data_IF_875654976934
#
_entry.id   IF_875654976934
#
_cell.length_a   1.000
_cell.length_b   1.000
_cell.length_c   1.000
_cell.angle_alpha   90.00
_cell.angle_beta   90.00
_cell.angle_gamma   90.00
#
_symmetry.space_group_name_H-M   'P 1'
#
loop_
_entity.id
_entity.type
_entity.pdbx_description
1 polymer ?
#
# COMPACT_ATOMS: atom_id res chain seq x y z
N UNK A 1 5.71 -22.33 13.99
CA UNK A 1 4.81 -22.06 14.95
C UNK A 1 4.05 -20.96 14.33
N UNK A 2 2.45 -20.72 14.51
CA UNK A 2 2.01 -20.01 13.89
C UNK A 2 1.76 -18.92 15.00
N UNK A 3 2.50 -17.43 14.01
CA UNK A 3 2.62 -16.13 14.61
C UNK A 3 1.09 -15.82 15.38
N UNK A 4 1.65 -15.37 16.60
CA UNK A 4 0.46 -14.83 17.17
C UNK A 4 -0.10 -13.93 17.00
N UNK A 5 0.57 -13.06 16.23
CA UNK A 5 -0.06 -11.45 15.25
C UNK A 5 -1.42 -11.74 14.43
N UNK A 6 -2.09 -11.01 14.70
CA UNK A 6 -3.34 -10.75 13.85
C UNK A 6 -2.80 -10.19 12.27
N UNK A 7 -3.89 -11.16 11.44
CA UNK A 7 -3.19 -11.48 10.16
C UNK A 7 -2.71 -10.48 9.40
N UNK A 8 -3.13 -9.16 9.34
CA UNK A 8 -3.09 -8.08 8.91
C UNK A 8 -1.48 -7.33 9.31
N UNK A 9 -0.80 -8.04 10.18
CA UNK A 9 0.39 -8.04 10.76
C UNK A 9 1.19 -8.88 10.41
N UNK A 10 0.67 -9.47 9.74
CA UNK A 10 2.18 -10.64 9.21
C UNK A 10 2.73 -10.31 8.20
N UNK A 11 4.05 -11.11 7.77
CA UNK A 11 4.61 -10.82 6.81
C UNK A 11 3.82 -11.15 5.48
N UNK A 12 4.26 -10.46 4.39
CA UNK A 12 3.40 -10.75 3.26
C UNK A 12 3.18 -12.10 2.73
N UNK A 13 4.18 -12.99 2.85
CA UNK A 13 4.31 -14.38 2.45
C UNK A 13 3.79 -15.03 3.30
N UNK A 14 3.42 -14.77 4.77
CA UNK A 14 2.68 -15.63 5.58
C UNK A 14 0.79 -15.38 5.47
N UNK A 15 0.82 -14.03 5.08
CA UNK A 15 -0.54 -13.54 4.43
C UNK A 15 -0.88 -14.28 2.99
N UNK A 16 0.09 -14.36 2.18
CA UNK A 16 0.34 -15.15 0.74
C UNK A 16 -0.24 -17.01 1.21
N UNK A 17 0.66 -17.20 2.21
CA UNK A 17 0.56 -19.19 2.69
C UNK A 17 -1.66 -19.09 3.24
N UNK A 18 -1.86 -18.45 4.04
CA UNK A 18 -3.07 -18.08 4.67
C UNK A 18 -4.03 -17.87 3.34
N UNK A 19 -3.75 -17.05 1.98
CA UNK A 19 -4.97 -16.80 1.12
C UNK A 19 -4.97 -17.73 0.46
N UNK A 20 -3.67 -18.88 0.02
CA UNK A 20 -3.68 -20.11 -0.52
C UNK A 20 -4.61 -21.32 0.55
N UNK A 21 -4.09 -21.13 1.38
CA UNK A 21 -4.87 -22.50 2.32
C UNK A 21 -6.35 -21.93 2.44
N UNK A 22 -7.02 -20.79 2.05
CA UNK A 22 -8.35 -20.66 1.87
C UNK A 22 -8.23 -20.33 3.28
N UNK A 23 -7.67 -19.79 4.63
CA UNK A 23 -7.95 -19.49 5.71
C UNK A 23 -8.47 -18.40 5.68
N UNK A 24 -8.43 -17.50 5.01
CA UNK A 24 -8.77 -15.67 4.87
C UNK A 24 -8.95 -15.50 3.21
N UNK A 25 -10.30 -15.03 3.32
CA UNK A 25 -9.91 -14.50 1.38
C UNK A 25 -9.35 -13.43 1.23
N UNK A 26 -8.75 -12.77 0.27
CA UNK A 26 -8.34 -11.73 -0.11
C UNK A 26 -8.93 -10.37 0.11
N UNK A 27 -10.45 -10.60 -0.25
CA UNK A 27 -11.00 -9.24 0.23
C UNK A 27 -11.32 -8.78 1.53
N UNK A 28 -11.04 -10.17 2.76
CA UNK A 28 -11.47 -9.91 3.76
C UNK A 28 -9.89 -9.47 4.63
N UNK A 29 -9.05 -10.03 3.90
CA UNK A 29 -7.64 -9.48 4.34
C UNK A 29 -7.32 -7.78 4.36
N UNK A 30 -7.72 -7.64 2.59
CA UNK A 30 -7.96 -5.80 2.56
C UNK A 30 -8.85 -5.46 3.55
N UNK A 31 -9.69 -5.20 3.50
CA UNK A 31 -10.61 -5.25 4.49
C UNK A 31 -9.83 -4.61 6.12
N UNK A 32 -9.40 -5.63 6.47
CA UNK A 32 -8.98 -5.28 7.69
C UNK A 32 -7.84 -4.80 7.22
N UNK A 33 -6.96 -4.63 6.44
CA UNK A 33 -5.91 -3.76 6.38
C UNK A 33 -6.25 -2.43 5.99
N UNK A 34 -7.30 -2.28 5.34
CA UNK A 34 -7.89 -1.17 5.16
C UNK A 34 -8.57 -0.49 6.55
N UNK A 35 -9.04 -0.83 7.28
CA UNK A 35 -9.89 -0.61 8.58
C UNK A 35 -8.72 0.13 9.60
N UNK A 36 -7.51 -0.29 9.26
CA UNK A 36 -5.94 0.01 9.91
C UNK A 36 -5.68 1.34 9.30
N UNK A 37 -6.11 1.48 8.26
CA UNK A 37 -5.73 2.73 7.45
C UNK A 37 -6.54 3.91 7.85
N UNK A 38 -7.95 3.30 7.25
CA UNK A 38 -8.80 4.33 8.46
C UNK A 38 -8.87 4.78 9.78
N UNK A 39 -8.21 3.87 10.70
CA UNK A 39 -8.23 4.29 12.11
C UNK A 39 -6.98 4.91 12.33
N UNK A 40 -5.97 4.79 11.19
CA UNK A 40 -4.55 5.07 12.33
C UNK A 40 -4.25 6.49 11.11
N UNK A 41 -4.39 6.25 9.81
CA UNK A 41 -3.68 7.55 8.95
C UNK A 41 -4.27 8.64 9.13
N UNK A 42 -5.71 9.32 9.82
CA UNK A 42 -5.84 10.67 10.21
C UNK A 42 -5.37 11.57 11.26
N UNK A 43 -3.96 10.37 12.25
CA UNK A 43 -3.32 10.85 12.87
C UNK A 43 -1.67 10.86 12.27
N UNK A 44 -1.31 10.24 11.18
CA UNK A 44 -0.37 9.49 10.67
C UNK A 44 0.20 9.84 9.32
N UNK A 45 -0.85 10.39 8.65
CA UNK A 45 -1.14 10.82 6.85
C UNK A 45 0.19 10.23 5.94
N UNK A 46 0.11 8.50 6.62
CA UNK A 46 0.93 7.51 6.17
C UNK A 46 0.80 7.04 4.06
N UNK A 47 -0.67 7.15 4.46
CA UNK A 47 -1.42 6.78 2.59
C UNK A 47 -2.37 8.18 2.48
N UNK A 48 -1.85 8.56 1.30
CA UNK A 48 -2.23 9.89 0.72
C UNK A 48 -3.02 9.84 -0.80
N UNK A 49 -2.93 8.60 -1.28
CA UNK A 49 -4.01 8.61 -2.43
C UNK A 49 -4.21 7.23 -2.08
N UNK A 50 -5.84 6.73 -2.98
CA UNK A 50 -5.99 5.84 -2.11
C UNK A 50 -6.94 5.32 -3.41
N UNK A 51 -7.67 3.96 -4.01
CA UNK A 51 -8.12 3.61 -5.14
C UNK A 51 -8.72 1.92 -4.21
N UNK A 52 -9.42 2.32 -3.00
CA UNK A 52 -10.15 1.12 -1.96
C UNK A 52 -10.99 -0.04 -3.46
N UNK A 53 -12.09 0.66 -4.13
CA UNK A 53 -13.10 0.73 -5.04
C UNK A 53 -12.01 -0.13 -6.20
N UNK A 54 -10.98 -0.30 -6.64
CA UNK A 54 -10.54 -0.42 -7.48
C UNK A 54 -9.53 -2.09 -6.42
N UNK A 55 -9.02 -1.79 -5.77
CA UNK A 55 -8.43 -2.62 -4.79
C UNK A 55 -9.19 -3.93 -4.19
N UNK A 56 -10.69 -3.61 -4.17
CA UNK A 56 -11.83 -4.32 -3.50
C UNK A 56 -11.89 -5.35 -4.76
N UNK A 57 -12.43 -4.57 -6.15
CA UNK A 57 -12.64 -5.64 -7.17
C UNK A 57 -11.33 -6.95 -7.65
N UNK A 58 -10.02 -6.19 -7.38
CA UNK A 58 -9.25 -7.17 -7.43
C UNK A 58 -8.63 -8.15 -6.51
N UNK A 59 -9.13 -7.64 -5.35
CA UNK A 59 -9.14 -8.54 -4.13
C UNK A 59 -10.42 -10.02 -4.85
N UNK A 60 -11.32 -9.64 -5.11
CA UNK A 60 -12.58 -10.27 -5.27
C UNK A 60 -12.34 -11.28 -7.03
N UNK A 61 -11.11 -10.77 -7.58
CA UNK A 61 -10.68 -11.84 -8.51
C UNK A 61 -9.58 -12.68 -8.04
N UNK A 62 -8.91 -12.09 -7.36
CA UNK A 62 -7.71 -12.87 -6.94
C UNK A 62 -8.59 -14.31 -5.61
N UNK A 63 -9.56 -13.95 -5.42
CA UNK A 63 -10.25 -14.65 -4.36
C UNK A 63 -11.50 -16.40 -5.38
N UNK A 64 -11.46 -15.59 -6.28
CA UNK A 64 -11.88 -16.38 -7.75
C UNK A 64 -10.49 -17.57 -8.34
N UNK A 65 -9.47 -16.68 -8.35
CA UNK A 65 -8.55 -17.94 -8.80
C UNK A 65 -8.08 -18.99 -7.64
N UNK A 66 -7.65 -18.26 -6.21
CA UNK A 66 -7.32 -18.87 -5.52
C UNK A 66 -8.39 -20.07 -4.96
N UNK A 67 -9.79 -19.57 -5.12
CA UNK A 67 -10.81 -20.82 -5.54
C UNK A 67 -10.65 -21.93 -6.30
N UNK A 68 -10.26 -21.87 -7.56
CA UNK A 68 -10.20 -22.27 -8.31
C UNK A 68 -8.42 -23.03 -8.60
N UNK A 69 -7.97 -22.83 -7.59
CA UNK A 69 -5.91 -23.44 -7.40
C UNK A 69 -5.49 -22.69 -8.34
N UNK A 70 -5.95 -21.65 -8.89
CA UNK A 70 -4.90 -20.93 -9.87
C UNK A 70 -4.47 -19.77 -9.57
N UNK A 71 -2.93 -19.71 -8.73
CA UNK A 71 -2.87 -18.25 -8.02
C UNK A 71 -2.08 -17.88 -9.12
N UNK A 72 -1.94 -16.48 -9.72
CA UNK A 72 -1.48 -15.47 -10.34
C UNK A 72 0.19 -15.62 -10.32
N UNK A 73 0.33 -15.52 -8.89
CA UNK A 73 1.59 -15.95 -8.46
C UNK A 73 1.85 -15.77 -7.11
N UNK A 74 3.19 -15.49 -6.49
CA UNK A 74 3.51 -15.95 -4.94
C UNK A 74 2.14 -14.93 -4.19
N UNK A 75 2.28 -13.33 -4.52
CA UNK A 75 1.37 -12.31 -3.80
C UNK A 75 -0.18 -12.61 -4.01
N UNK A 76 -0.60 -13.29 -4.67
CA UNK A 76 -1.93 -13.32 -5.10
C UNK A 76 -3.08 -13.01 -3.92
N UNK A 77 -3.42 -11.89 -4.10
CA UNK A 77 -4.62 -11.59 -3.27
C UNK A 77 -3.98 -10.88 -1.85
N UNK A 78 -2.53 -10.70 -1.90
CA UNK A 78 -1.79 -9.68 -0.41
C UNK A 78 -1.94 -8.24 -0.90
N UNK A 79 -2.54 -7.43 0.03
CA UNK A 79 -3.13 -6.01 -0.14
C UNK A 79 -1.88 -5.30 -0.04
N UNK A 80 -1.29 -4.20 -0.65
CA UNK A 80 0.50 -3.69 -0.63
C UNK A 80 -0.43 -2.30 -0.91
N UNK A 81 0.59 -1.32 0.06
CA UNK A 81 0.68 -0.40 -0.67
C UNK A 81 1.99 0.23 -1.61
N UNK A 82 2.22 0.99 -1.93
CA UNK A 82 3.54 1.57 -3.09
C UNK A 82 3.70 2.95 -2.41
N UNK A 83 5.09 3.33 -2.45
CA UNK A 83 5.48 4.75 -2.36
C UNK A 83 4.94 5.80 -3.68
N UNK A 84 4.49 6.89 -3.28
CA UNK A 84 3.58 8.28 -4.38
C UNK A 84 4.57 8.25 -5.43
N UNK A 85 6.10 7.85 -5.02
CA UNK A 85 6.30 8.10 -6.78
C UNK A 85 6.92 7.29 -7.72
N UNK A 86 6.40 6.21 -7.16
CA UNK A 86 5.87 5.36 -8.43
C UNK A 86 4.55 5.52 -9.31
N UNK A 87 4.67 5.46 -10.64
CA UNK A 87 3.82 5.60 -11.13
C UNK A 87 2.48 4.23 -11.25
N UNK A 88 1.41 4.65 -10.99
CA UNK A 88 0.11 4.02 -10.66
C UNK A 88 -1.03 4.39 -11.51
N UNK A 89 -1.34 3.65 -12.75
CA UNK A 89 -2.03 4.42 -13.95
C UNK A 89 -3.56 4.84 -13.37
N UNK A 90 -3.55 6.14 -13.69
CA UNK A 90 -5.19 6.88 -13.39
C UNK A 90 -4.80 7.81 -11.71
N UNK A 91 -4.03 7.75 -11.36
CA UNK A 91 -3.38 8.06 -9.97
C UNK A 91 -2.42 10.03 -9.59
N UNK A 92 -2.37 10.52 -9.48
CA UNK A 92 -1.11 10.87 -8.75
C UNK A 92 0.00 10.87 -8.73
N UNK A 93 0.93 11.26 -9.91
CA UNK A 93 2.52 11.11 -8.90
C UNK A 93 3.38 12.55 -9.32
N UNK A 94 3.47 12.99 -8.40
CA UNK A 94 3.85 14.15 -8.07
C UNK A 94 5.03 14.59 -7.18
N UNK A 95 5.49 13.59 -6.65
CA UNK A 95 7.32 13.64 -6.36
C UNK A 95 6.90 14.55 -5.17
N UNK A 96 5.77 15.13 -4.54
CA UNK A 96 5.62 15.90 -3.47
C UNK A 96 5.55 17.24 -3.70
N UNK A 97 6.10 17.42 -5.47
CA UNK A 97 6.20 19.06 -5.63
C UNK A 97 5.04 19.18 -6.33
N UNK A 98 4.69 20.30 -5.70
CA UNK A 98 3.51 21.28 -6.55
C UNK A 98 3.05 21.33 -7.85
N UNK A 99 4.23 21.46 -8.54
CA UNK A 99 4.16 21.80 -10.43
C UNK A 99 3.76 20.65 -10.49
N UNK A 100 3.84 19.12 -9.89
CA UNK A 100 3.46 17.99 -10.63
C UNK A 100 1.81 17.49 -9.99
N UNK A 101 1.32 18.20 -9.02
CA UNK A 101 0.28 18.55 -8.76
C UNK A 101 -1.16 17.87 -9.66
N UNK A 102 -1.12 18.05 -10.98
CA UNK A 102 -1.82 17.42 -11.97
C UNK A 102 -1.26 16.11 -12.79
N UNK A 103 0.18 15.86 -12.54
CA UNK A 103 0.44 14.94 -13.53
C UNK A 103 -0.55 13.48 -12.95
N UNK A 104 -1.01 12.88 -13.54
CA UNK A 104 -1.94 11.39 -13.70
C UNK A 104 -0.62 10.32 -14.62
N UNK A 105 -0.67 9.45 -13.66
CA UNK A 105 0.06 8.46 -14.57
C UNK A 105 -0.54 7.47 -15.99
N UNK A 106 -0.28 7.89 -16.64
CA UNK A 106 -1.10 6.95 -17.96
C UNK A 106 -0.64 5.38 -18.28
N UNK A 107 0.59 5.11 -17.21
CA UNK A 107 1.05 3.68 -17.23
C UNK A 107 1.58 3.32 -16.11
N UNK A 108 1.18 2.28 -15.33
CA UNK A 108 2.30 1.58 -14.42
C UNK A 108 3.62 1.49 -14.83
N UNK A 109 4.67 2.14 -13.62
CA UNK A 109 5.79 1.66 -13.39
C UNK A 109 5.82 0.31 -13.38
N UNK A 110 7.29 -0.01 -13.54
CA UNK A 110 7.95 -1.47 -14.26
C UNK A 110 7.65 -1.83 -12.69
N UNK A 111 8.18 -1.68 -12.04
CA UNK A 111 8.15 -2.42 -10.43
C UNK A 111 6.86 -2.73 -10.07
N UNK A 112 5.68 -1.90 -10.55
CA UNK A 112 4.72 -2.23 -9.92
C UNK A 112 4.01 -3.10 -10.81
N UNK A 113 4.01 -3.33 -11.90
CA UNK A 113 3.91 -4.34 -12.78
C UNK A 113 4.02 -5.44 -12.64
N UNK A 114 5.14 -5.41 -12.21
CA UNK A 114 6.16 -6.46 -11.94
C UNK A 114 5.26 -7.57 -10.34
N UNK A 115 5.07 -6.40 -9.62
CA UNK A 115 4.72 -6.87 -8.22
C UNK A 115 2.73 -7.49 -8.10
N UNK A 116 2.04 -6.72 -9.08
CA UNK A 116 0.89 -7.03 -9.95
C UNK A 116 0.55 -8.53 -10.84
N UNK A 117 1.64 -8.64 -11.44
CA UNK A 117 2.05 -9.69 -12.28
C UNK A 117 1.95 -11.01 -10.99
N UNK A 118 2.67 -10.59 -10.31
CA UNK A 118 2.71 -11.92 -9.08
C UNK A 118 1.55 -11.48 -8.09
N UNK A 119 0.28 -10.83 -8.45
CA UNK A 119 -0.57 -10.71 -7.78
C UNK A 119 -1.14 -10.34 -6.59
N UNK A 120 -0.05 -9.10 -6.25
CA UNK A 120 0.01 -7.90 -5.42
C UNK A 120 -1.44 -7.27 -5.57
N UNK A 121 -2.38 -6.56 -4.94
CA UNK A 121 -3.45 -5.90 -4.32
C UNK A 121 -3.30 -4.56 -4.26
N UNK A 122 -3.11 -3.70 -4.65
CA UNK A 122 -2.51 -2.36 -4.35
C UNK A 122 -3.75 -1.42 -4.67
N UNK A 123 -3.34 -0.83 -2.71
CA UNK A 123 -4.64 -0.04 -2.44
C UNK A 123 -4.65 1.42 -2.17
N UNK A 124 -3.21 1.38 -2.20
CA UNK A 124 -2.68 3.14 -1.98
C UNK A 124 -1.29 3.65 -2.06
N UNK A 125 -1.35 4.40 -1.91
CA UNK A 125 0.51 5.03 -2.31
C UNK A 125 1.22 5.59 -0.73
N UNK A 126 1.57 6.01 -0.41
CA UNK A 126 2.64 6.26 0.96
C UNK A 126 3.00 7.74 0.32
N UNK A 127 3.22 8.71 1.38
CA UNK A 127 3.88 10.09 1.18
C UNK A 127 5.35 9.93 1.03
N UNK A 128 6.10 11.30 0.80
CA UNK A 128 7.21 11.06 0.81
C UNK A 128 7.50 12.74 0.52
N UNK A 129 9.04 13.03 0.65
CA UNK A 129 9.30 14.53 0.86
C UNK A 129 9.50 14.57 -0.78
N UNK A 130 9.64 16.32 -0.56
CA UNK A 130 9.72 17.03 -2.10
C UNK A 130 10.49 16.52 -2.64
N UNK A 131 10.45 15.92 -3.96
CA UNK A 131 11.36 15.43 -5.15
C UNK A 131 11.92 14.34 -4.56
N UNK A 132 11.84 13.54 -3.40
CA UNK A 132 12.32 12.66 -2.99
C UNK A 132 13.85 13.14 -2.04
N UNK A 133 14.47 14.46 -2.14
CA UNK A 133 15.13 14.66 -1.81
C UNK A 133 15.96 15.14 -0.13
N UNK A 134 14.86 14.39 0.42
CA UNK A 134 15.05 15.00 2.20
C UNK A 134 14.66 13.40 2.90
N UNK A 135 15.06 13.60 4.34
CA UNK A 135 15.46 12.10 5.36
C UNK A 135 13.60 12.69 6.33
N UNK A 136 13.38 13.11 5.57
CA UNK A 136 11.97 13.06 6.18
C UNK A 136 10.86 12.76 5.30
N UNK A 137 9.71 12.90 5.70
CA UNK A 137 8.07 13.17 4.52
C UNK A 137 7.54 13.89 5.15
N UNK A 138 7.33 15.25 4.01
CA UNK A 138 6.40 16.12 3.86
C UNK A 138 6.60 16.82 2.75
N UNK A 139 5.51 17.13 2.07
CA UNK A 139 5.43 18.02 1.43
C UNK A 139 4.39 19.32 1.24
N UNK A 140 3.74 20.59 0.03
CA UNK A 140 3.22 21.25 0.43
C UNK A 140 1.87 20.41 -0.79
N UNK A 141 1.42 19.31 -0.59
CA UNK A 141 0.24 18.95 -1.56
C UNK A 141 -0.49 18.10 -1.07
N UNK A 142 0.71 16.89 0.25
CA UNK A 142 -0.19 15.95 1.28
C UNK A 142 0.19 16.03 2.70
N UNK A 143 0.81 17.12 3.12
CA UNK A 143 0.86 17.51 4.21
C UNK A 143 2.07 16.76 4.98
N UNK A 144 2.31 16.97 6.24
CA UNK A 144 3.46 15.83 6.79
C UNK A 144 3.25 14.58 7.50
N UNK A 145 3.85 13.38 7.06
CA UNK A 145 4.01 12.10 7.61
C UNK A 145 4.25 12.22 9.08
N UNK A 146 3.42 11.51 10.05
CA UNK A 146 4.31 11.77 11.49
C UNK A 146 4.50 10.03 12.20
N UNK A 147 5.83 9.90 13.07
CA UNK A 147 6.22 8.99 13.40
C UNK A 147 5.12 8.16 14.52
N UNK A 148 4.73 7.12 14.47
CA UNK A 148 3.94 6.66 15.07
C UNK A 148 4.09 6.57 16.08
N UNK A 149 5.34 6.20 16.85
CA UNK A 149 5.67 6.03 18.23
C UNK A 149 5.56 7.33 18.96
N UNK A 150 6.41 8.35 18.17
CA UNK A 150 6.10 9.87 18.52
C UNK A 150 5.77 10.89 17.50
N UNK A 151 4.06 11.50 17.28
CA UNK A 151 4.10 12.14 16.24
C UNK A 151 4.25 13.75 16.32
N UNK A 152 5.40 13.64 17.34
CA UNK A 152 5.57 15.13 16.97
C UNK A 152 7.43 14.87 16.24
N UNK A 153 7.58 13.71 15.99
CA UNK A 153 8.54 13.44 15.16
C UNK A 153 8.64 13.05 13.68
N UNK A 154 9.54 12.82 12.85
CA UNK A 154 9.45 12.53 11.70
C UNK A 154 9.91 11.14 11.61
N UNK A 155 9.29 10.29 10.65
CA UNK A 155 9.34 8.91 10.70
C UNK A 155 10.74 8.49 9.52
N UNK A 156 11.09 9.53 9.45
CA UNK A 156 12.65 9.57 7.97
C UNK A 156 11.99 9.81 6.81
N UNK A 157 13.02 9.21 6.47
CA UNK A 157 12.59 9.56 4.57
C UNK A 157 13.63 9.09 3.49
N UNK A 158 13.15 8.81 2.06
CA UNK A 158 12.32 9.08 1.65
C UNK A 158 11.34 8.57 1.59
N UNK A 159 11.47 7.44 1.85
CA UNK A 159 10.07 6.56 2.29
C UNK A 159 9.29 6.08 3.42
N UNK A 160 9.27 7.45 3.91
CA UNK A 160 8.72 7.56 5.36
C UNK A 160 7.39 7.07 5.28
N UNK A 161 6.67 7.27 4.46
CA UNK A 161 5.01 7.21 4.64
C UNK A 161 4.97 5.73 4.92
N UNK A 162 6.05 5.08 3.74
CA UNK A 162 5.99 3.89 3.46
C UNK A 162 6.47 2.94 4.90
N UNK A 163 7.45 3.32 5.52
CA UNK A 163 8.10 3.11 6.96
C UNK A 163 6.97 3.28 8.16
N UNK A 164 6.25 3.78 8.20
CA UNK A 164 5.10 4.28 8.95
C UNK A 164 3.70 3.35 8.80
N UNK A 165 3.17 3.01 7.13
CA UNK A 165 2.62 2.26 6.94
C UNK A 165 2.71 0.71 7.30
N UNK A 166 3.93 0.42 7.46
CA UNK A 166 4.47 -0.82 7.91
C UNK A 166 4.24 -0.94 10.01
N UNK A 167 4.51 0.05 10.19
CA UNK A 167 4.98 0.45 11.75
C UNK A 167 3.64 0.25 13.01
#
# INVERSE_FOLDING_TARGET
MTSKLPVELRSALDQARLLRARKISARELLDLCWARVEKHNPRLNAVIVSDIGRARKAAAVADKRLKAGEPRGIFDGVPMSIKESFDWTGTPTTWGDPRFAGNIAKSDAVALTRLTDQGADIFGKTNVPLMLADWQSFNAIYGTTNNPWDVTRAPGGSSGGSAVALA
#
